data_IF_789163374462
#
_entry.id   IF_789163374462
#
_cell.length_a   1.000
_cell.length_b   1.000
_cell.length_c   1.000
_cell.angle_alpha   90.00
_cell.angle_beta   90.00
_cell.angle_gamma   90.00
#
_symmetry.space_group_name_H-M   'P 1'
#
loop_
_entity.id
_entity.type
_entity.pdbx_description
1 polymer ?
#
# COMPACT_ATOMS: atom_id res chain seq x y z
N UNK A 1 67.61 56.52 -4.34
CA UNK A 1 68.12 56.93 -5.50
C UNK A 1 68.24 56.93 -6.82
N UNK A 2 67.63 57.38 -7.98
CA UNK A 2 67.89 57.13 -9.25
C UNK A 2 67.70 55.84 -10.19
N UNK A 3 66.53 55.96 -10.67
CA UNK A 3 66.41 55.48 -12.51
C UNK A 3 67.58 56.03 -13.07
N UNK A 4 67.60 55.83 -15.27
CA UNK A 4 66.53 54.79 -15.56
C UNK A 4 67.12 54.35 -16.70
N UNK A 5 66.58 54.04 -17.66
CA UNK A 5 67.15 53.68 -19.22
C UNK A 5 67.14 52.02 -19.73
N UNK A 6 66.35 51.80 -20.38
CA UNK A 6 65.73 51.16 -21.76
C UNK A 6 67.25 51.02 -22.60
N UNK A 7 66.48 50.07 -23.99
CA UNK A 7 66.48 49.75 -24.76
C UNK A 7 66.45 48.49 -25.34
N UNK A 8 65.73 48.67 -26.99
CA UNK A 8 64.69 48.03 -27.75
C UNK A 8 65.43 46.92 -28.42
N UNK A 9 65.09 45.60 -28.85
CA UNK A 9 64.86 44.68 -29.67
C UNK A 9 63.39 43.73 -30.03
N UNK A 10 62.95 43.68 -31.14
CA UNK A 10 62.15 42.99 -31.81
C UNK A 10 62.24 40.74 -32.19
N UNK A 11 61.28 40.21 -31.69
CA UNK A 11 61.05 39.59 -32.88
C UNK A 11 59.95 38.86 -32.70
N UNK A 12 59.22 39.09 -34.11
CA UNK A 12 57.84 38.48 -34.12
C UNK A 12 58.06 37.15 -34.11
N UNK A 13 57.49 36.22 -33.84
CA UNK A 13 57.10 34.61 -34.26
C UNK A 13 55.13 34.81 -34.00
N UNK A 14 54.70 34.25 -35.13
CA UNK A 14 53.90 33.68 -34.79
C UNK A 14 53.59 32.53 -34.68
N UNK A 15 52.74 31.84 -33.53
CA UNK A 15 52.62 30.39 -33.38
C UNK A 15 51.09 30.37 -32.76
N UNK A 16 49.57 29.58 -33.32
CA UNK A 16 48.84 29.11 -33.66
C UNK A 16 48.09 29.13 -32.04
N UNK A 17 46.68 29.98 -32.45
CA UNK A 17 45.48 30.40 -31.14
C UNK A 17 45.28 28.09 -31.21
N UNK A 18 45.17 27.64 -29.69
CA UNK A 18 44.27 26.55 -29.98
C UNK A 18 43.15 26.91 -29.28
N UNK A 19 41.95 26.57 -30.04
CA UNK A 19 40.69 26.82 -29.24
C UNK A 19 40.66 25.53 -28.46
N UNK A 20 41.18 25.65 -26.92
CA UNK A 20 40.07 24.51 -25.95
C UNK A 20 38.84 24.81 -26.23
N UNK A 21 37.76 24.30 -27.20
CA UNK A 21 36.95 24.11 -26.67
C UNK A 21 36.53 23.33 -25.41
N UNK A 22 35.93 24.12 -24.34
CA UNK A 22 35.28 23.12 -23.55
C UNK A 22 34.18 22.65 -23.98
N UNK A 23 34.43 21.21 -24.03
CA UNK A 23 32.99 20.35 -24.44
C UNK A 23 32.00 20.43 -22.59
N UNK A 24 31.62 20.85 -22.78
CA UNK A 24 29.88 20.55 -21.88
C UNK A 24 29.38 19.81 -22.59
N UNK A 25 29.78 18.60 -21.84
CA UNK A 25 29.12 17.53 -21.95
C UNK A 25 27.68 16.96 -20.94
N UNK A 26 26.71 17.68 -21.89
CA UNK A 26 25.12 17.88 -21.15
C UNK A 26 24.79 16.51 -21.41
N UNK A 27 25.35 15.93 -20.12
CA UNK A 27 24.47 14.60 -19.77
C UNK A 27 22.84 14.90 -20.25
N UNK A 28 22.46 14.71 -21.23
CA UNK A 28 20.97 14.19 -22.08
C UNK A 28 20.30 13.15 -20.77
N UNK A 29 20.04 13.33 -19.58
CA UNK A 29 18.86 12.44 -19.09
C UNK A 29 18.26 12.28 -19.84
N UNK A 30 18.31 10.84 -20.72
CA UNK A 30 16.73 10.32 -21.05
C UNK A 30 16.28 10.33 -19.88
N UNK A 31 14.86 10.67 -19.46
CA UNK A 31 14.33 10.47 -18.52
C UNK A 31 13.91 9.13 -19.04
N UNK A 32 14.02 8.28 -18.17
CA UNK A 32 13.40 6.50 -18.12
C UNK A 32 12.22 6.78 -18.39
N UNK A 33 12.20 5.72 -19.58
CA UNK A 33 10.03 6.15 -20.32
C UNK A 33 9.28 5.85 -18.76
N UNK A 34 9.24 6.80 -17.75
CA UNK A 34 7.99 6.77 -16.88
C UNK A 34 6.71 6.04 -17.46
N UNK A 35 6.89 4.38 -17.06
CA UNK A 35 5.53 4.11 -17.40
C UNK A 35 4.53 4.72 -17.22
N UNK A 36 3.66 4.92 -18.00
CA UNK A 36 2.70 6.21 -18.12
C UNK A 36 1.30 5.36 -17.14
N UNK A 37 0.86 5.79 -16.21
CA UNK A 37 -0.22 5.83 -15.31
C UNK A 37 -1.29 6.59 -16.64
N UNK A 38 -2.17 6.01 -16.66
CA UNK A 38 -3.35 6.88 -17.32
C UNK A 38 -4.55 7.14 -16.06
N UNK A 39 -5.25 7.79 -16.04
CA UNK A 39 -6.25 8.33 -15.27
C UNK A 39 -7.69 9.11 -16.22
N UNK A 40 -8.81 8.25 -15.32
CA UNK A 40 -10.19 8.56 -16.03
C UNK A 40 -11.47 8.49 -14.91
N UNK A 41 -11.67 9.26 -14.87
CA UNK A 41 -12.88 9.74 -13.83
C UNK A 41 -14.21 8.28 -14.67
N UNK A 42 -14.30 7.87 -13.70
CA UNK A 42 -16.08 6.93 -13.93
C UNK A 42 -16.97 7.01 -13.22
N UNK A 43 -16.96 7.21 -11.73
CA UNK A 43 -18.43 8.23 -11.30
C UNK A 43 -18.16 8.96 -10.36
N UNK A 44 -19.16 9.73 -10.54
CA UNK A 44 -19.09 11.27 -9.63
C UNK A 44 -20.59 11.30 -8.83
N UNK A 45 -20.23 11.16 -7.28
CA UNK A 45 -21.59 11.54 -6.56
C UNK A 45 -21.12 13.06 -5.80
N UNK A 46 -22.01 14.15 -6.13
CA UNK A 46 -22.16 14.92 -5.53
C UNK A 46 -23.29 15.46 -4.69
N UNK A 47 -23.27 15.91 -3.15
CA UNK A 47 -24.17 15.89 -2.39
C UNK A 47 -23.93 17.28 -1.92
N UNK A 48 -24.88 18.50 -2.27
CA UNK A 48 -24.85 19.87 -2.14
C UNK A 48 -25.56 20.62 -1.08
N UNK A 49 -26.66 19.33 -0.50
CA UNK A 49 -27.51 20.18 0.48
C UNK A 49 -27.58 19.85 1.52
N UNK A 50 -27.73 20.60 2.44
CA UNK A 50 -27.39 21.34 3.79
C UNK A 50 -28.71 20.86 4.76
N UNK A 51 -30.00 20.18 4.54
CA UNK A 51 -31.21 20.03 4.70
C UNK A 51 -30.84 18.63 5.56
N UNK A 52 -30.75 19.02 7.00
CA UNK A 52 -30.94 18.09 7.96
C UNK A 52 -30.03 17.20 8.38
N UNK A 53 -29.22 17.47 9.40
CA UNK A 53 -28.53 16.31 10.27
C UNK A 53 -27.26 15.29 9.72
N UNK A 54 -27.21 15.18 8.93
CA UNK A 54 -25.94 14.04 8.25
C UNK A 54 -25.18 14.57 7.88
N UNK A 55 -23.49 14.32 8.17
CA UNK A 55 -22.27 14.64 7.81
C UNK A 55 -21.46 14.44 6.06
N UNK A 56 -23.09 14.52 5.52
CA UNK A 56 -23.12 13.52 3.63
C UNK A 56 -22.79 14.37 3.36
N UNK A 57 -22.71 15.80 3.15
CA UNK A 57 -22.22 16.63 2.25
C UNK A 57 -21.02 16.57 1.87
N UNK A 58 -20.43 16.03 0.54
CA UNK A 58 -19.73 16.26 -0.05
C UNK A 58 -19.60 15.75 -1.80
N UNK A 59 -18.41 15.53 -2.15
CA UNK A 59 -18.14 14.71 -3.21
C UNK A 59 -17.35 13.75 -3.04
N UNK A 60 -18.12 12.48 -3.59
CA UNK A 60 -16.69 11.53 -4.46
C UNK A 60 -16.91 11.04 -5.48
N UNK A 61 -15.84 10.79 -5.77
CA UNK A 61 -15.21 10.58 -7.12
C UNK A 61 -14.45 9.30 -7.58
N UNK A 62 -14.73 8.25 -7.66
CA UNK A 62 -14.40 7.21 -8.75
C UNK A 62 -13.09 7.54 -9.49
N UNK A 63 -12.15 7.30 -9.38
CA UNK A 63 -11.02 7.42 -10.25
C UNK A 63 -10.20 5.96 -10.48
N UNK A 64 -10.83 5.56 -12.10
CA UNK A 64 -9.40 4.78 -12.61
C UNK A 64 -8.28 5.13 -12.97
N UNK A 65 -7.27 4.35 -12.57
CA UNK A 65 -6.27 4.34 -13.11
C UNK A 65 -5.18 2.89 -13.98
N UNK A 66 -4.57 3.29 -15.02
CA UNK A 66 -4.34 2.09 -16.00
C UNK A 66 -2.69 2.62 -16.09
N UNK A 67 -2.20 0.84 -16.08
CA UNK A 67 -1.18 1.13 -16.19
C UNK A 67 -0.25 -0.15 -15.87
N UNK A 68 0.72 -0.84 -16.36
CA UNK A 68 1.83 -2.13 -16.46
C UNK A 68 2.32 -1.91 -15.08
N UNK A 69 2.75 -1.17 -14.82
CA UNK A 69 3.29 -0.98 -13.14
C UNK A 69 2.09 -1.51 -12.06
N UNK A 70 0.98 -1.04 -12.27
CA UNK A 70 -0.15 -1.88 -11.40
C UNK A 70 0.24 -3.41 -11.05
N UNK A 71 0.43 -3.94 -12.11
CA UNK A 71 0.55 -5.35 -12.53
C UNK A 71 1.25 -5.95 -11.07
N UNK A 72 2.31 -5.45 -10.34
CA UNK A 72 3.55 -5.58 -9.61
C UNK A 72 3.20 -4.86 -8.25
N UNK A 73 2.47 -4.07 -8.35
CA UNK A 73 1.90 -3.23 -6.84
C UNK A 73 1.28 -3.97 -5.98
N UNK A 74 1.33 -3.73 -4.92
CA UNK A 74 0.50 -4.26 -3.65
C UNK A 74 -0.44 -3.95 -3.26
N UNK A 75 -0.20 -2.52 -3.00
CA UNK A 75 -1.08 -1.30 -2.25
C UNK A 75 -0.92 -0.20 -3.38
N UNK A 76 -1.50 0.61 -2.90
CA UNK A 76 -1.59 2.37 -3.36
C UNK A 76 -2.30 3.34 -2.51
N UNK A 77 -1.95 4.22 -2.76
CA UNK A 77 -2.43 5.73 -2.24
C UNK A 77 -2.58 6.59 -3.11
N UNK A 78 -3.41 7.47 -2.56
CA UNK A 78 -3.36 8.94 -3.60
C UNK A 78 -3.46 9.87 -2.76
N UNK A 79 -2.59 10.96 -2.87
CA UNK A 79 -2.18 12.30 -2.50
C UNK A 79 -2.91 13.37 -3.45
N UNK A 80 -3.65 13.83 -3.25
CA UNK A 80 -4.76 15.19 -4.18
C UNK A 80 -4.17 16.49 -3.23
N UNK A 81 -3.28 16.71 -4.10
CA UNK A 81 -2.20 18.14 -4.30
C UNK A 81 -3.09 19.25 -4.13
N UNK A 82 -4.26 18.88 -5.16
CA UNK A 82 -4.87 20.36 -5.75
C UNK A 82 -6.09 19.94 -6.53
N UNK A 83 -7.33 20.14 -6.10
CA UNK A 83 -8.58 19.96 -6.39
C UNK A 83 -9.22 21.51 -6.46
N UNK A 84 -9.73 21.60 -7.11
CA UNK A 84 -10.24 23.28 -7.58
C UNK A 84 -11.65 22.90 -8.53
N UNK A 85 -12.59 23.78 -8.18
CA UNK A 85 -13.96 23.99 -9.45
C UNK A 85 -13.70 24.87 -9.86
N UNK A 86 -14.86 25.12 -11.00
CA UNK A 86 -14.54 26.22 -12.01
C UNK A 86 -14.64 27.87 -11.82
N UNK A 87 -15.15 27.96 -10.39
CA UNK A 87 -15.08 29.38 -9.62
C UNK A 87 -13.94 29.49 -8.99
N UNK A 88 -12.98 28.33 -9.37
CA UNK A 88 -12.05 29.01 -7.87
C UNK A 88 -11.38 28.46 -7.19
N UNK A 89 -12.56 27.55 -6.32
CA UNK A 89 -12.56 26.96 -4.83
C UNK A 89 -11.98 26.04 -4.84
N UNK A 90 -11.17 25.89 -3.52
CA UNK A 90 -10.45 24.88 -3.52
C UNK A 90 -11.38 23.75 -2.70
N UNK A 91 -11.58 22.56 -3.19
CA UNK A 91 -12.61 21.32 -2.59
C UNK A 91 -11.64 20.28 -2.48
N UNK A 92 -10.49 20.14 -1.92
CA UNK A 92 -8.83 19.61 -1.26
C UNK A 92 -9.80 19.07 0.31
N UNK A 93 -10.11 18.14 1.06
CA UNK A 93 -10.33 18.01 2.41
C UNK A 93 -8.80 18.15 2.83
N UNK A 94 -8.73 19.27 3.76
CA UNK A 94 -7.57 19.69 4.99
C UNK A 94 -7.54 19.16 6.14
N UNK A 95 -8.81 18.48 6.96
CA UNK A 95 -9.03 17.68 7.62
C UNK A 95 -7.87 16.74 8.17
N UNK A 96 -7.06 16.41 7.07
CA UNK A 96 -5.89 15.24 6.75
C UNK A 96 -4.68 15.80 6.64
N UNK A 97 -4.75 17.17 6.90
CA UNK A 97 -2.72 17.84 6.47
C UNK A 97 -2.08 17.33 7.51
N UNK A 98 -2.29 16.68 8.48
CA UNK A 98 -1.52 16.22 8.95
C UNK A 98 -1.59 14.82 9.03
N UNK A 99 -2.20 13.97 8.72
CA UNK A 99 -2.23 12.35 8.17
C UNK A 99 -1.52 12.08 6.63
N UNK A 100 -0.87 11.79 6.07
CA UNK A 100 -0.85 11.31 4.77
C UNK A 100 -1.64 10.08 4.84
N UNK A 101 -2.43 10.00 3.33
CA UNK A 101 -3.69 8.70 3.16
C UNK A 101 -2.72 7.53 3.71
N UNK A 102 -3.50 6.72 4.23
CA UNK A 102 -2.55 5.15 4.58
C UNK A 102 -2.59 4.63 3.37
N UNK A 103 -2.18 3.68 2.67
CA UNK A 103 -1.37 2.77 1.82
C UNK A 103 -2.85 1.29 1.82
N UNK A 104 -3.85 1.68 1.17
CA UNK A 104 -4.84 0.98 0.71
C UNK A 104 -4.25 -0.63 -0.33
N UNK A 105 -4.77 -1.70 -0.15
CA UNK A 105 -4.46 -2.74 -0.62
C UNK A 105 -5.05 -2.93 -2.36
N UNK A 106 -4.58 -3.16 -3.09
CA UNK A 106 -5.13 -3.19 -4.64
C UNK A 106 -6.20 -4.14 -5.03
N UNK A 107 -7.43 -3.37 -5.21
CA UNK A 107 -8.52 -4.44 -5.60
C UNK A 107 -8.53 -5.25 -6.36
N UNK A 108 -7.94 -5.26 -7.52
CA UNK A 108 -7.55 -6.16 -8.73
C UNK A 108 -5.94 -6.30 -9.00
N UNK A 109 -5.60 -7.09 -8.11
CA UNK A 109 -4.07 -7.37 -8.04
C UNK A 109 -3.82 -8.57 -9.15
N UNK A 110 -2.22 -8.22 -9.56
CA UNK A 110 -2.45 -8.43 -11.10
C UNK A 110 -2.95 -8.29 -12.03
N UNK A 111 -3.50 -7.60 -12.03
CA UNK A 111 -4.26 -6.34 -13.23
C UNK A 111 -3.68 -4.95 -13.61
N UNK A 112 -3.95 -4.67 -14.68
CA UNK A 112 -3.24 -3.07 -15.29
C UNK A 112 -4.18 -2.13 -14.83
N UNK A 113 -4.82 -2.21 -14.26
CA UNK A 113 -6.03 -1.57 -13.52
C UNK A 113 -6.45 -1.56 -12.01
N UNK A 114 -6.97 -0.18 -11.22
CA UNK A 114 -7.27 -0.15 -10.13
C UNK A 114 -8.39 1.02 -10.25
N UNK A 115 -9.00 1.13 -9.32
CA UNK A 115 -9.92 2.22 -8.54
C UNK A 115 -9.55 2.46 -7.39
N UNK A 116 -9.75 4.39 -7.36
CA UNK A 116 -9.45 4.48 -5.88
C UNK A 116 -10.82 5.69 -6.29
N UNK A 117 -11.43 5.31 -5.00
CA UNK A 117 -12.71 6.23 -4.36
C UNK A 117 -12.23 7.50 -3.46
N UNK A 118 -12.21 8.92 -4.33
CA UNK A 118 -11.46 10.22 -3.35
C UNK A 118 -12.95 10.68 -3.02
N UNK A 119 -12.88 11.26 -1.58
CA UNK A 119 -13.62 11.81 -0.84
C UNK A 119 -12.84 13.78 -0.76
N UNK A 120 -13.74 14.20 -1.37
CA UNK A 120 -13.71 15.89 -1.65
C UNK A 120 -14.60 16.62 -0.77
N UNK A 121 -14.33 18.44 -0.64
CA UNK A 121 -15.35 19.14 -0.34
C UNK A 121 -16.48 19.42 -1.23
N UNK A 122 -17.70 19.86 -0.87
CA UNK A 122 -18.16 19.89 -2.04
C UNK A 122 -18.21 21.28 -2.58
N UNK A 123 -18.07 21.53 -4.11
CA UNK A 123 -17.99 22.39 -5.22
C UNK A 123 -18.99 23.48 -4.72
N UNK A 124 -18.61 24.87 -5.17
CA UNK A 124 -19.40 25.73 -4.96
C UNK A 124 -20.98 25.46 -5.93
N UNK A 125 -21.82 25.56 -5.29
CA UNK A 125 -23.27 25.14 -5.70
C UNK A 125 -23.39 26.03 -7.40
N UNK A 126 -22.94 27.28 -7.65
CA UNK A 126 -23.19 27.24 -9.20
C UNK A 126 -22.00 26.52 -9.99
N UNK A 127 -21.18 25.99 -9.95
CA UNK A 127 -20.29 25.06 -10.48
C UNK A 127 -20.65 24.59 -11.35
N UNK A 128 -20.80 24.17 -12.52
CA UNK A 128 -20.69 22.97 -13.48
C UNK A 128 -19.94 21.91 -13.82
N UNK A 129 -18.06 22.79 -13.26
CA UNK A 129 -17.22 21.33 -13.56
C UNK A 129 -16.02 21.79 -12.39
N UNK A 130 -15.61 20.11 -12.14
CA UNK A 130 -14.19 20.17 -11.74
C UNK A 130 -13.44 20.92 -12.40
N UNK A 131 -12.56 21.91 -12.35
CA UNK A 131 -11.48 22.23 -13.33
C UNK A 131 -10.34 21.72 -13.34
N UNK A 132 -10.32 20.91 -12.22
CA UNK A 132 -8.64 20.36 -11.80
C UNK A 132 -8.63 19.71 -10.72
N UNK A 133 -8.08 18.35 -11.03
CA UNK A 133 -7.93 17.10 -9.89
C UNK A 133 -5.89 16.69 -10.37
N UNK A 134 -5.05 17.14 -9.30
CA UNK A 134 -4.24 16.74 -9.79
C UNK A 134 -3.76 16.16 -8.28
N UNK A 135 -2.48 15.29 -8.47
CA UNK A 135 -2.17 14.87 -7.24
C UNK A 135 -0.69 13.62 -7.50
N UNK A 136 -0.65 12.69 -6.92
CA UNK A 136 0.26 11.27 -7.05
C UNK A 136 -0.08 10.05 -6.37
N UNK A 137 -0.31 9.38 -7.43
CA UNK A 137 -0.50 8.21 -7.26
C UNK A 137 0.96 7.39 -6.43
N UNK A 138 0.77 6.67 -5.14
CA UNK A 138 2.15 6.02 -4.58
C UNK A 138 1.76 4.74 -4.60
N UNK A 139 2.25 4.13 -5.44
CA UNK A 139 2.47 2.32 -5.19
C UNK A 139 3.37 1.68 -4.64
N UNK A 140 2.88 0.75 -3.79
CA UNK A 140 4.06 -0.24 -2.94
C UNK A 140 4.40 -1.98 -4.11
N UNK A 141 5.20 -1.38 -4.52
CA UNK A 141 6.11 -2.17 -5.44
C UNK A 141 7.29 -3.52 -4.51
N UNK A 142 7.05 -4.62 -3.91
CA UNK A 142 8.18 -4.93 -2.92
C UNK A 142 9.33 -5.27 -3.53
N UNK A 143 9.43 -5.63 -5.00
CA UNK A 143 10.01 -6.59 -5.77
C UNK A 143 11.56 -5.26 -5.90
N UNK A 144 11.02 -4.37 -5.50
CA UNK A 144 12.27 -3.01 -6.32
C UNK A 144 13.17 -3.25 -4.19
N UNK A 145 12.84 -3.70 -3.40
CA UNK A 145 13.66 -3.95 -2.39
C UNK A 145 13.15 -4.96 -1.93
N UNK A 146 14.37 -5.85 -1.64
CA UNK A 146 14.47 -7.55 -0.88
C UNK A 146 13.72 -7.54 1.04
N UNK A 147 13.81 -6.29 0.94
CA UNK A 147 13.49 -5.70 2.91
C UNK A 147 12.02 -5.50 2.63
N UNK A 148 11.40 -5.76 1.56
CA UNK A 148 10.11 -5.38 2.14
C UNK A 148 9.66 -6.78 1.94
N UNK A 149 9.46 -7.61 1.81
CA UNK A 149 9.75 -9.22 1.54
C UNK A 149 10.10 -9.90 2.65
N UNK A 150 8.76 -10.56 3.39
CA UNK A 150 9.51 -11.98 4.10
C UNK A 150 8.71 -12.97 3.68
N UNK A 151 9.85 -13.94 2.74
CA UNK A 151 9.49 -15.52 2.64
C UNK A 151 9.50 -16.43 4.06
N UNK A 152 8.21 -16.89 3.79
CA UNK A 152 8.05 -17.82 5.03
C UNK A 152 7.77 -19.58 4.19
N UNK A 153 9.16 -20.26 3.86
CA UNK A 153 9.01 -21.50 3.95
C UNK A 153 8.30 -22.30 4.54
N UNK A 154 7.64 -23.54 3.50
CA UNK A 154 6.89 -24.85 4.23
C UNK A 154 5.96 -23.89 5.37
N UNK A 155 5.51 -22.95 5.11
CA UNK A 155 4.77 -22.13 6.38
C UNK A 155 3.97 -22.67 7.39
N UNK A 156 2.93 -23.90 6.55
CA UNK A 156 2.09 -24.77 7.27
C UNK A 156 2.89 -26.05 8.59
N UNK A 157 4.54 -25.72 8.33
CA UNK A 157 4.93 -26.46 9.71
C UNK A 157 5.32 -25.23 10.79
N UNK A 158 5.17 -24.55 10.60
CA UNK A 158 5.21 -23.12 11.55
C UNK A 158 3.73 -22.89 12.09
N UNK A 159 2.98 -23.46 12.30
CA UNK A 159 1.55 -23.49 12.71
C UNK A 159 2.05 -23.05 14.04
N UNK A 160 0.93 -22.64 15.11
CA UNK A 160 1.14 -22.43 16.17
C UNK A 160 2.26 -21.42 16.60
N UNK A 161 3.11 -20.96 15.85
CA UNK A 161 4.55 -20.50 16.16
C UNK A 161 4.71 -19.20 15.60
N UNK A 162 4.77 -17.90 16.83
CA UNK A 162 4.76 -16.73 15.77
C UNK A 162 6.18 -16.55 15.04
N UNK A 163 5.79 -15.80 13.53
CA UNK A 163 6.75 -15.90 12.25
C UNK A 163 8.05 -14.78 13.13
N UNK A 164 8.99 -15.60 12.92
CA UNK A 164 10.37 -14.93 13.41
C UNK A 164 10.70 -14.23 12.25
N UNK A 165 11.20 -12.98 11.90
CA UNK A 165 11.70 -12.36 11.12
C UNK A 165 12.50 -10.97 11.41
N UNK A 166 13.84 -10.52 10.63
CA UNK A 166 14.04 -9.74 11.31
C UNK A 166 13.20 -8.31 10.81
N UNK A 167 12.63 -8.53 9.71
CA UNK A 167 11.90 -7.60 9.20
C UNK A 167 10.33 -7.08 10.05
N UNK A 168 9.88 -8.25 10.51
CA UNK A 168 8.86 -7.73 11.19
C UNK A 168 8.95 -7.58 12.28
N UNK A 169 9.71 -8.33 13.04
CA UNK A 169 10.80 -7.39 13.88
C UNK A 169 10.77 -6.05 14.45
N UNK A 170 11.37 -5.72 13.30
CA UNK A 170 11.99 -4.04 13.09
C UNK A 170 10.79 -3.43 12.82
N UNK A 171 9.87 -3.90 11.70
CA UNK A 171 8.71 -3.08 11.81
C UNK A 171 7.27 -2.93 13.21
N UNK A 172 7.87 -4.01 14.19
CA UNK A 172 6.69 -4.15 15.06
C UNK A 172 5.47 -5.07 14.68
N UNK A 173 5.52 -6.08 14.26
CA UNK A 173 4.52 -7.22 13.36
C UNK A 173 4.94 -8.26 13.91
N UNK A 174 3.83 -8.83 14.36
CA UNK A 174 3.45 -10.23 15.23
C UNK A 174 2.55 -11.08 13.86
N UNK A 175 3.55 -12.09 13.22
CA UNK A 175 2.53 -12.13 12.62
C UNK A 175 2.37 -14.30 13.03
N UNK A 176 1.09 -14.63 12.63
CA UNK A 176 0.74 -16.37 13.75
C UNK A 176 -0.07 -16.98 12.01
N UNK A 177 0.35 -18.18 12.22
CA UNK A 177 -0.77 -18.72 11.35
C UNK A 177 -0.84 -19.95 12.16
N UNK A 178 -2.75 -19.98 11.48
CA UNK A 178 -3.41 -21.07 12.67
C UNK A 178 -3.89 -22.25 11.45
N UNK A 179 -4.06 -23.39 11.80
CA UNK A 179 -4.89 -24.35 11.02
C UNK A 179 -6.50 -24.15 11.56
N UNK A 180 -7.53 -24.08 10.77
CA UNK A 180 -8.80 -24.26 10.99
C UNK A 180 -8.94 -25.56 12.41
N UNK A 181 -8.17 -26.78 12.06
CA UNK A 181 -8.53 -27.72 13.27
C UNK A 181 -7.71 -27.29 14.31
N UNK A 182 -6.96 -26.35 14.44
CA UNK A 182 -6.19 -26.23 15.86
C UNK A 182 -7.50 -24.86 16.84
N UNK A 183 -8.43 -24.31 15.94
CA UNK A 183 -9.41 -23.81 16.56
C UNK A 183 -10.32 -24.30 17.16
N UNK A 184 -10.64 -25.03 18.24
CA UNK A 184 -11.53 -25.79 18.91
C UNK A 184 -12.80 -25.32 19.41
N UNK A 185 -13.74 -26.43 17.91
CA UNK A 185 -15.02 -25.62 18.05
C UNK A 185 -16.18 -25.71 18.89
N UNK A 186 -15.73 -26.61 20.38
CA UNK A 186 -16.43 -27.17 21.23
C UNK A 186 -16.22 -26.34 22.42
N UNK A 187 -15.18 -25.01 22.70
CA UNK A 187 -14.69 -24.61 23.71
C UNK A 187 -15.30 -23.00 23.15
N UNK A 188 -16.89 -23.13 23.17
CA UNK A 188 -17.44 -21.78 23.82
C UNK A 188 -17.29 -21.49 25.23
N UNK A 189 -16.22 -20.30 25.74
CA UNK A 189 -16.23 -20.82 27.20
C UNK A 189 -17.80 -20.13 27.82
N UNK A 190 -18.78 -20.69 28.15
CA UNK A 190 -19.32 -20.71 29.25
C UNK A 190 -19.16 -20.48 30.42
N UNK A 191 -18.33 -19.51 30.99
CA UNK A 191 -17.91 -19.05 32.07
C UNK A 191 -17.11 -20.18 32.81
N UNK A 192 -16.07 -20.24 32.00
CA UNK A 192 -14.72 -21.21 32.53
C UNK A 192 -13.46 -19.86 33.05
N UNK A 193 -13.00 -19.52 34.03
CA UNK A 193 -12.06 -19.23 34.47
C UNK A 193 -10.67 -20.00 33.56
N UNK A 194 -9.95 -19.02 32.59
CA UNK A 194 -8.52 -19.61 32.11
C UNK A 194 -7.92 -20.35 33.23
N UNK A 195 -7.97 -21.78 32.32
CA UNK A 195 -7.04 -22.84 33.05
C UNK A 195 -5.41 -22.39 32.01
N UNK A 196 -4.22 -21.57 32.83
CA UNK A 196 -3.34 -20.90 33.02
C UNK A 196 -2.76 -22.33 32.38
N UNK A 197 -2.30 -21.97 31.04
CA UNK A 197 -0.97 -22.77 30.34
C UNK A 197 0.01 -21.36 30.27
N UNK A 198 0.63 -21.57 30.64
CA UNK A 198 2.02 -20.23 31.03
C UNK A 198 2.87 -20.42 29.46
N UNK A 199 1.92 -19.51 28.92
CA UNK A 199 2.65 -18.94 27.56
C UNK A 199 2.32 -17.54 28.00
N UNK A 200 3.76 -16.66 28.19
CA UNK A 200 4.34 -15.37 29.14
C UNK A 200 3.92 -14.66 27.77
N UNK A 201 3.04 -14.94 26.86
CA UNK A 201 2.97 -13.64 25.57
C UNK A 201 1.55 -13.34 25.53
N UNK A 202 1.56 -11.77 25.90
CA UNK A 202 0.73 -11.21 25.59
C UNK A 202 -0.37 -11.44 24.32
N UNK A 203 0.06 -11.94 23.71
CA UNK A 203 -0.43 -12.14 22.25
C UNK A 203 -1.01 -13.22 22.31
N UNK A 204 -0.73 -14.71 22.78
CA UNK A 204 -1.05 -16.06 23.37
C UNK A 204 -2.65 -15.87 23.50
N UNK A 205 -2.31 -14.59 24.74
CA UNK A 205 -3.71 -14.25 25.41
C UNK A 205 -5.09 -13.41 24.69
N UNK A 206 -4.10 -12.84 24.13
CA UNK A 206 -5.10 -12.10 23.14
C UNK A 206 -6.05 -12.46 22.10
N UNK A 207 -4.93 -13.41 21.35
CA UNK A 207 -5.37 -14.21 19.88
C UNK A 207 -6.50 -15.69 20.86
N UNK A 208 -6.72 -15.80 22.34
CA UNK A 208 -7.55 -16.49 22.64
C UNK A 208 -8.96 -16.11 23.16
N UNK A 209 -8.92 -14.77 23.33
CA UNK A 209 -9.84 -13.86 23.95
C UNK A 209 -10.51 -13.32 22.34
N UNK A 210 -9.94 -13.70 21.10
CA UNK A 210 -10.47 -12.86 19.99
C UNK A 210 -11.22 -14.12 18.88
N UNK A 211 -10.50 -15.40 19.60
CA UNK A 211 -10.84 -16.03 18.85
C UNK A 211 -12.49 -16.91 19.53
N UNK A 212 -12.50 -16.61 20.71
CA UNK A 212 -13.61 -17.13 21.91
C UNK A 212 -14.66 -16.10 21.52
N UNK A 213 -14.35 -14.91 20.94
CA UNK A 213 -15.64 -14.07 20.41
C UNK A 213 -15.87 -14.31 19.02
N UNK A 214 -14.67 -14.94 17.83
CA UNK A 214 -15.49 -14.85 16.43
C UNK A 214 -16.38 -16.07 16.82
N UNK A 215 -15.48 -17.08 17.50
CA UNK A 215 -16.40 -18.55 17.29
C UNK A 215 -17.72 -18.62 18.22
N UNK A 216 -17.77 -17.65 19.14
CA UNK A 216 -19.23 -17.61 19.89
C UNK A 216 -20.18 -16.56 19.41
N UNK A 217 -19.84 -15.80 18.59
CA UNK A 217 -20.21 -14.55 17.86
C UNK A 217 -20.93 -14.56 16.57
N UNK A 218 -21.08 -13.90 16.28
CA UNK A 218 -21.92 -13.75 14.66
C UNK A 218 -21.13 -14.48 13.70
N UNK A 219 -19.70 -14.23 13.64
CA UNK A 219 -18.87 -15.20 12.96
C UNK A 219 -19.10 -16.62 12.90
N UNK A 220 -19.44 -17.41 14.21
CA UNK A 220 -19.12 -18.49 14.00
C UNK A 220 -19.70 -19.41 12.53
N UNK A 221 -21.01 -19.10 11.91
CA UNK A 221 -21.68 -19.75 10.89
C UNK A 221 -20.67 -19.24 9.84
N UNK A 222 -19.83 -18.09 9.49
CA UNK A 222 -18.66 -17.99 8.82
C UNK A 222 -17.27 -18.90 8.92
N UNK A 223 -16.81 -18.99 9.88
CA UNK A 223 -16.11 -20.46 10.51
C UNK A 223 -16.56 -21.43 10.24
N UNK A 224 -17.74 -22.17 10.41
CA UNK A 224 -18.12 -23.12 10.28
C UNK A 224 -18.21 -23.97 8.69
N UNK A 225 -18.00 -22.93 8.19
CA UNK A 225 -18.07 -23.29 6.36
C UNK A 225 -16.78 -23.17 5.78
N UNK A 226 -15.89 -23.00 6.54
CA UNK A 226 -14.34 -22.67 6.21
C UNK A 226 -13.98 -24.71 6.40
N UNK A 227 -13.38 -25.35 4.94
CA UNK A 227 -12.94 -26.52 4.72
C UNK A 227 -11.55 -26.50 5.38
N UNK A 228 -11.81 -27.10 7.04
CA UNK A 228 -10.67 -27.42 7.49
C UNK A 228 -9.13 -27.45 6.66
N UNK A 229 -9.65 -28.53 5.52
CA UNK A 229 -7.94 -28.71 5.12
C UNK A 229 -7.38 -27.87 3.86
N UNK A 230 -8.40 -26.97 3.36
CA UNK A 230 -7.95 -25.66 2.38
C UNK A 230 -8.40 -24.61 2.43
N UNK A 231 -8.32 -24.17 3.99
CA UNK A 231 -7.98 -22.40 4.31
C UNK A 231 -6.89 -22.82 5.46
N UNK A 232 -6.61 -21.08 4.70
CA UNK A 232 -5.54 -20.98 6.51
C UNK A 232 -6.15 -19.84 7.00
N UNK A 233 -5.94 -19.82 8.35
CA UNK A 233 -6.06 -18.33 9.42
C UNK A 233 -4.65 -17.91 9.66
N UNK A 234 -4.45 -17.02 9.43
CA UNK A 234 -3.68 -15.51 9.52
C UNK A 234 -3.70 -14.53 10.64
N UNK A 235 -3.34 -14.98 11.74
CA UNK A 235 -3.38 -13.72 13.11
C UNK A 235 -2.26 -12.52 12.67
N UNK A 236 -2.47 -11.18 12.93
CA UNK A 236 -1.70 -10.41 12.48
C UNK A 236 -1.77 -9.48 13.66
N UNK A 237 -0.83 -9.08 13.86
CA UNK A 237 -0.97 -7.51 15.12
C UNK A 237 0.18 -6.46 14.69
N UNK A 238 -0.43 -5.76 14.28
CA UNK A 238 0.24 -4.28 13.37
C UNK A 238 -0.59 -3.19 13.66
N UNK A 239 0.31 -2.28 14.75
CA UNK A 239 -0.12 -1.42 15.06
C UNK A 239 -0.62 0.20 14.07
N UNK A 240 0.43 -0.13 12.98
CA UNK A 240 1.02 0.88 12.00
C UNK A 240 0.26 0.12 10.43
N UNK A 241 -0.57 -0.48 10.66
CA UNK A 241 -0.85 -0.92 9.28
C UNK A 241 0.15 -1.24 8.28
N UNK A 242 1.57 -1.74 8.54
CA UNK A 242 3.13 -2.07 7.45
C UNK A 242 2.86 -3.25 7.00
N UNK A 243 1.57 -3.84 7.01
CA UNK A 243 1.59 -4.93 6.45
C UNK A 243 0.83 -4.74 5.08
N UNK A 244 1.49 -4.47 4.16
CA UNK A 244 0.43 -4.30 3.12
C UNK A 244 0.20 -5.34 1.96
N UNK A 245 0.71 -6.72 1.83
CA UNK A 245 -0.76 -8.11 1.66
C UNK A 245 0.66 -9.30 1.67
N UNK A 246 -0.17 -9.95 1.59
CA UNK A 246 -0.06 -11.38 1.97
C UNK A 246 0.04 -12.38 1.23
N UNK A 247 0.74 -13.06 -0.26
CA UNK A 247 0.66 -13.55 -1.32
C UNK A 247 0.83 -15.34 -0.36
N UNK A 248 0.94 -16.34 -1.43
CA UNK A 248 1.07 -17.74 -1.02
C UNK A 248 1.58 -18.15 -2.54
N UNK A 249 3.10 -19.15 -2.50
CA UNK A 249 3.36 -19.42 -3.73
C UNK A 249 3.18 -20.91 -3.55
N UNK A 250 3.74 -21.90 -4.60
CA UNK A 250 3.77 -23.01 -4.39
C UNK A 250 6.02 -23.20 -4.46
N UNK A 251 6.15 -24.57 -4.25
CA UNK A 251 7.73 -24.52 -4.49
C UNK A 251 8.31 -24.14 -5.64
N UNK A 252 7.65 -24.29 -7.05
CA UNK A 252 8.52 -23.46 -7.89
C UNK A 252 8.04 -21.81 -8.01
N UNK A 253 8.01 -21.29 -7.43
CA UNK A 253 7.30 -19.82 -7.38
C UNK A 253 6.04 -19.58 -7.90
N UNK A 254 5.14 -20.35 -8.33
CA UNK A 254 4.26 -20.04 -8.62
C UNK A 254 2.71 -19.47 -7.78
N UNK A 255 1.90 -18.24 -8.18
CA UNK A 255 0.90 -17.54 -7.27
C UNK A 255 0.22 -18.40 -7.00
N UNK A 256 -0.84 -19.13 -6.02
CA UNK A 256 -1.59 -19.50 -5.44
C UNK A 256 -2.43 -18.64 -5.30
N UNK A 257 -3.82 -18.10 -5.65
CA UNK A 257 -4.74 -17.51 -5.93
C UNK A 257 -5.51 -18.18 -4.96
N UNK A 258 -6.27 -17.67 -3.57
CA UNK A 258 -7.33 -18.04 -2.93
C UNK A 258 -8.43 -17.92 -3.57
N UNK A 259 -9.18 -18.69 -3.44
CA UNK A 259 -10.64 -18.49 -3.87
C UNK A 259 -11.64 -17.80 -3.23
N UNK A 260 -11.03 -17.36 -1.73
CA UNK A 260 -11.82 -16.15 -1.49
C UNK A 260 -10.73 -16.20 -0.09
N UNK A 261 -10.85 -14.57 0.47
CA UNK A 261 -10.55 -14.50 1.58
C UNK A 261 -11.38 -13.59 2.56
N UNK A 262 -11.34 -12.99 3.72
CA UNK A 262 -12.01 -12.47 4.19
C UNK A 262 -11.27 -12.13 5.74
N UNK A 263 -11.67 -10.81 6.19
CA UNK A 263 -10.61 -10.09 7.37
C UNK A 263 -11.43 -9.32 8.46
N UNK A 264 -11.35 -9.94 9.67
CA UNK A 264 -11.77 -9.41 10.45
C UNK A 264 -10.60 -8.40 11.53
N UNK A 265 -11.41 -6.99 11.72
CA UNK A 265 -10.19 -6.05 12.04
C UNK A 265 -10.96 -5.99 13.46
N UNK A 266 -9.93 -5.96 13.75
CA UNK A 266 -9.90 -4.73 15.60
C UNK A 266 -8.77 -3.77 15.95
N UNK A 267 -8.80 -3.17 16.49
CA UNK A 267 -8.25 -1.58 16.48
C UNK A 267 -6.22 -2.37 16.30
N UNK A 268 -5.79 -3.10 16.64
CA UNK A 268 -4.43 -4.05 16.67
C UNK A 268 -4.03 -5.05 16.06
N UNK A 269 -5.37 -5.82 16.12
CA UNK A 269 -5.46 -6.98 15.55
C UNK A 269 -5.97 -7.24 14.51
N UNK A 270 -5.66 -7.61 13.64
CA UNK A 270 -6.04 -8.26 12.43
C UNK A 270 -6.30 -10.12 11.88
N UNK A 271 -7.61 -10.45 11.78
CA UNK A 271 -7.28 -12.29 11.69
C UNK A 271 -7.73 -11.99 9.66
N UNK A 272 -7.22 -12.59 9.42
CA UNK A 272 -6.99 -12.55 7.81
C UNK A 272 -7.30 -13.99 7.37
N UNK A 273 -8.92 -14.89 7.20
CA UNK A 273 -8.47 -16.46 6.65
C UNK A 273 -8.93 -16.25 4.98
N UNK A 274 -7.75 -17.34 4.51
CA UNK A 274 -7.75 -17.28 3.21
C UNK A 274 -8.58 -18.82 3.13
N UNK A 275 -9.24 -19.26 1.88
CA UNK A 275 -9.81 -20.22 1.78
C UNK A 275 -9.68 -20.95 -0.10
N UNK A 276 -8.93 -21.93 -0.18
CA UNK A 276 -8.40 -21.93 -1.66
C UNK A 276 -9.57 -23.62 -2.09
N UNK A 277 -9.57 -23.69 -3.52
CA UNK A 277 -10.00 -24.77 -4.05
C UNK A 277 -9.73 -25.82 -4.14
N UNK A 278 -8.08 -26.06 -3.84
CA UNK A 278 -7.82 -26.91 -3.45
C UNK A 278 -6.58 -27.39 -2.07
N UNK A 279 -6.61 -28.01 -1.75
CA UNK A 279 -5.64 -28.09 -0.66
C UNK A 279 -4.02 -27.49 -0.93
N UNK A 280 -3.39 -26.89 -0.29
CA UNK A 280 -2.16 -25.89 -0.65
C UNK A 280 -0.87 -27.07 0.01
N UNK A 281 -0.09 -27.12 -1.19
CA UNK A 281 0.72 -27.86 -1.65
C UNK A 281 1.93 -28.05 0.19
N UNK A 282 1.96 -28.89 0.35
CA UNK A 282 3.03 -29.13 1.63
C UNK A 282 4.14 -27.49 1.78
N UNK A 283 4.67 -27.59 0.60
CA UNK A 283 6.09 -27.05 0.33
C UNK A 283 5.64 -25.71 -0.24
N UNK A 284 4.19 -25.05 -0.28
CA UNK A 284 3.65 -23.72 -0.18
C UNK A 284 4.48 -23.17 0.79
N UNK A 285 5.43 -21.90 0.33
CA UNK A 285 5.65 -20.42 0.19
C UNK A 285 4.59 -19.36 0.60
N UNK A 286 4.68 -18.83 1.83
CA UNK A 286 3.84 -17.41 2.73
C UNK A 286 5.03 -15.87 2.30
N UNK A 287 4.62 -15.10 1.34
CA UNK A 287 4.91 -13.79 1.00
C UNK A 287 4.26 -13.21 2.10
N UNK A 288 4.94 -12.06 2.93
CA UNK A 288 4.41 -11.06 3.66
C UNK A 288 5.01 -9.36 2.86
N UNK A 289 4.27 -9.01 2.69
CA UNK A 289 5.08 -7.46 1.92
C UNK A 289 4.88 -6.74 3.26
N UNK A 290 6.01 -5.84 3.80
CA UNK A 290 5.77 -5.20 4.93
C UNK A 290 6.48 -3.54 4.24
N UNK A 291 5.87 -2.63 4.34
CA UNK A 291 6.17 -1.59 3.93
C UNK A 291 6.84 -0.82 5.47
N UNK A 292 8.46 -0.35 4.83
CA UNK A 292 9.18 -0.06 6.10
C UNK A 292 9.73 1.27 5.76
N UNK A 293 10.17 1.49 6.69
CA UNK A 293 10.83 2.94 6.27
C UNK A 293 12.04 3.06 5.17
N UNK A 294 13.32 1.74 5.55
CA UNK A 294 13.86 1.26 4.79
C UNK A 294 13.45 1.10 3.25
N UNK A 295 12.46 0.46 3.06
CA UNK A 295 11.30 0.30 1.85
C UNK A 295 10.79 1.06 1.04
N UNK A 296 11.54 2.82 1.53
CA UNK A 296 10.99 3.74 0.49
C UNK A 296 11.43 3.77 -0.91
N UNK A 297 12.65 3.08 -1.18
CA UNK A 297 12.70 2.69 -2.55
C UNK A 297 11.75 1.29 -3.66
N UNK A 298 10.53 0.56 -2.67
CA UNK A 298 9.66 -0.18 -3.04
C UNK A 298 8.33 1.10 -3.46
N UNK A 299 8.54 2.45 -3.21
CA UNK A 299 7.65 3.21 -3.41
C UNK A 299 7.64 4.11 -4.84
N UNK A 300 7.05 3.96 -5.61
CA UNK A 300 6.97 4.35 -7.12
C UNK A 300 5.81 5.33 -7.14
N UNK A 301 6.28 6.55 -7.19
CA UNK A 301 5.12 8.27 -7.32
C UNK A 301 5.06 8.23 -8.89
N UNK A 302 4.05 8.01 -9.04
CA UNK A 302 3.69 8.65 -10.51
C UNK A 302 2.26 9.89 -9.79
N UNK A 303 2.85 11.34 -10.80
CA UNK A 303 2.18 12.45 -10.94
C UNK A 303 0.92 12.58 -11.79
N UNK A 304 -0.57 12.79 -11.19
CA UNK A 304 -1.69 12.61 -11.99
C UNK A 304 -2.30 14.15 -12.48
N UNK A 305 -3.16 14.42 -13.50
CA UNK A 305 -3.86 15.21 -14.01
C UNK A 305 -4.89 14.39 -14.61
N UNK A 306 -6.34 15.80 -13.75
CA UNK A 306 -7.51 15.42 -14.43
C UNK A 306 -8.20 16.68 -14.65
N UNK A 307 -8.97 17.05 -15.59
CA UNK A 307 -9.26 18.37 -15.80
C UNK A 307 -10.67 18.27 -16.58
N UNK A 308 -11.33 19.40 -16.64
CA UNK A 308 -12.72 19.77 -16.75
C UNK A 308 -13.61 18.41 -16.38
N UNK A 309 -13.71 18.32 -15.50
CA UNK A 309 -14.64 17.04 -15.12
C UNK A 309 -16.21 17.46 -14.99
N UNK A 310 -17.21 17.04 -15.63
CA UNK A 310 -18.29 17.52 -15.67
C UNK A 310 -18.73 17.30 -14.53
N UNK A 311 -19.58 17.82 -13.49
CA UNK A 311 -20.80 17.12 -12.39
C UNK A 311 -22.09 17.35 -12.80
N UNK A 312 -22.98 15.87 -11.70
CA UNK A 312 -24.04 16.06 -12.22
C UNK A 312 -25.07 16.98 -11.91
#
# INVERSE_FOLDING_TARGET
>A
MKSPIEIVAKAAVKVKLACMSAAVATLMFCPAALAQVEVTVENIIDVRDNAMTDNNSGLAIDLKFLGDMLVDAKAMRVNVDRAIDETGKSIVNNESEESESEFEEISFPGHNFTRVNLTLKSPTRQAATIKEISGTLEMFIPDQNSKSTVTVKNFQEKTGVPISSSVLKYSDIEVLIQKPEDVNQDQCPVDQQATQQEEDSVFASSLTSFFSEIQCGIYASTFASIQQDKSVIILIRDADSKLKGIEFESESGEVILPAGSFAINDSEEEVRVYGFKEKLPSKAQLNLYVFTSESSESVVKVPFKVVDIPLP
#
